data_IF_046968162455
#
_entry.id   IF_046968162455
#
_cell.length_a   1.000
_cell.length_b   1.000
_cell.length_c   1.000
_cell.angle_alpha   90.00
_cell.angle_beta   90.00
_cell.angle_gamma   90.00
#
_symmetry.space_group_name_H-M   'P 1'
#
loop_
_entity.id
_entity.type
_entity.pdbx_description
1 polymer ?
#
# COMPACT_ATOMS: atom_id res chain seq x y z
N UNK A 1 13.14 0.70 17.13
CA UNK A 1 12.00 -0.06 15.79
C UNK A 1 13.06 -1.10 14.60
N UNK A 2 12.64 -1.51 14.34
CA UNK A 2 12.79 -2.73 13.29
C UNK A 2 12.28 -2.31 11.78
N UNK A 3 13.44 -2.61 11.03
CA UNK A 3 12.73 -1.88 9.73
C UNK A 3 12.32 -2.64 8.64
N UNK A 4 10.80 -3.65 8.60
CA UNK A 4 9.92 -3.82 7.45
C UNK A 4 9.73 -3.78 6.34
N UNK A 5 10.17 -4.83 5.03
CA UNK A 5 9.79 -4.30 3.76
C UNK A 5 8.18 -5.20 3.32
N UNK A 6 7.27 -3.85 4.06
CA UNK A 6 5.72 -4.39 3.37
C UNK A 6 5.33 -3.50 2.26
N UNK A 7 4.88 -4.63 0.62
CA UNK A 7 4.33 -5.19 -0.13
C UNK A 7 2.67 -4.71 0.12
N UNK A 8 2.21 -3.03 -0.35
CA UNK A 8 1.01 -3.23 -0.56
C UNK A 8 0.52 -3.07 -1.97
N UNK A 9 -0.22 -3.97 -2.58
CA UNK A 9 -0.88 -4.37 -4.30
C UNK A 9 -2.21 -3.82 -4.00
N UNK A 10 -2.47 -2.83 -4.93
CA UNK A 10 -3.77 -2.47 -5.78
C UNK A 10 -4.08 -3.57 -6.80
N UNK A 11 -4.99 -3.82 -6.64
CA UNK A 11 -6.04 -4.38 -7.72
C UNK A 11 -7.54 -3.94 -8.34
N UNK A 12 -7.59 -2.92 -9.58
CA UNK A 12 -8.58 -2.71 -10.04
C UNK A 12 -9.73 -3.81 -10.53
N UNK A 13 -11.18 -3.49 -10.02
CA UNK A 13 -12.67 -4.27 -10.40
C UNK A 13 -12.88 -4.41 -11.18
N UNK A 14 -12.97 -2.79 -11.23
CA UNK A 14 -13.90 -2.30 -12.92
C UNK A 14 -13.21 -1.24 -13.65
N UNK A 15 -13.33 -0.92 -14.65
CA UNK A 15 -13.16 0.30 -15.55
C UNK A 15 -13.43 1.57 -14.90
N UNK A 16 -12.64 2.06 -14.02
CA UNK A 16 -12.85 3.06 -12.83
C UNK A 16 -12.57 4.72 -13.46
N UNK A 17 -13.15 5.77 -13.29
CA UNK A 17 -12.38 7.02 -13.71
C UNK A 17 -11.29 7.31 -12.77
N UNK A 18 -10.81 8.48 -12.29
CA UNK A 18 -9.92 9.12 -11.41
C UNK A 18 -10.41 8.54 -10.53
N UNK A 19 -9.38 8.23 -9.43
CA UNK A 19 -9.46 7.61 -8.38
C UNK A 19 -7.93 8.00 -7.32
N UNK A 20 -8.86 8.28 -6.01
CA UNK A 20 -7.83 8.49 -4.84
C UNK A 20 -7.65 7.00 -4.08
N UNK A 21 -6.47 6.79 -3.36
CA UNK A 21 -6.61 6.22 -2.65
C UNK A 21 -4.94 6.21 -1.71
N UNK A 22 -5.11 6.41 -0.36
CA UNK A 22 -4.59 6.85 0.85
C UNK A 22 -4.41 5.85 1.87
N UNK A 23 -2.87 5.68 2.48
CA UNK A 23 -2.92 5.18 3.53
C UNK A 23 -2.31 5.63 4.52
N UNK A 24 -2.40 5.65 5.53
CA UNK A 24 -2.09 6.66 6.88
C UNK A 24 -1.70 5.46 7.86
N UNK A 25 -0.43 6.21 8.10
CA UNK A 25 -0.10 5.19 9.52
C UNK A 25 -0.73 5.43 10.65
N UNK A 26 -1.52 5.11 11.69
CA UNK A 26 -1.70 6.12 12.80
C UNK A 26 -1.69 5.63 14.02
N UNK A 27 -0.64 4.81 14.13
CA UNK A 27 0.34 4.70 15.57
C UNK A 27 2.11 5.54 15.45
N UNK A 28 2.69 5.36 16.07
CA UNK A 28 3.95 5.64 15.90
C UNK A 28 5.17 5.03 14.93
N UNK A 29 4.58 4.19 14.42
CA UNK A 29 5.60 3.58 13.15
C UNK A 29 5.36 4.80 12.33
N UNK A 30 6.47 4.14 10.75
CA UNK A 30 6.95 5.17 10.05
C UNK A 30 7.32 4.20 8.83
N UNK A 31 6.81 4.44 7.47
CA UNK A 31 7.32 4.75 6.02
C UNK A 31 8.44 5.44 6.45
N UNK A 32 10.01 4.20 5.76
CA UNK A 32 11.06 5.07 5.73
C UNK A 32 11.91 5.64 4.68
N UNK A 33 12.12 7.07 4.47
CA UNK A 33 12.50 7.88 3.65
C UNK A 33 14.23 8.30 3.34
N UNK A 34 14.98 7.34 4.11
CA UNK A 34 16.06 7.71 4.74
C UNK A 34 17.29 7.55 3.68
N UNK A 35 16.91 7.21 2.29
CA UNK A 35 17.51 7.15 1.03
C UNK A 35 18.34 5.98 1.02
N UNK A 36 18.78 4.97 2.25
CA UNK A 36 19.30 4.09 1.79
C UNK A 36 18.10 2.84 1.68
N UNK A 37 16.77 3.19 1.91
CA UNK A 37 15.75 2.01 1.40
C UNK A 37 14.92 2.59 0.01
N UNK A 38 14.68 1.91 -1.01
CA UNK A 38 14.21 2.29 -2.39
C UNK A 38 12.79 2.05 -2.18
N UNK A 39 12.04 2.91 -2.11
CA UNK A 39 10.44 2.91 -2.26
C UNK A 39 10.23 2.54 -3.74
N UNK A 40 9.38 1.23 -4.35
CA UNK A 40 9.58 0.54 -5.37
C UNK A 40 8.19 1.29 -5.23
N UNK A 41 7.45 1.33 -6.75
CA UNK A 41 5.89 0.96 -7.08
C UNK A 41 6.44 0.24 -8.76
N UNK A 42 5.40 -0.59 -9.06
CA UNK A 42 5.35 -1.66 -9.96
C UNK A 42 4.63 -1.98 -10.57
N UNK A 43 4.05 -2.49 -11.68
CA UNK A 43 2.78 -3.27 -11.90
C UNK A 43 2.71 -4.50 -11.09
N UNK A 44 1.48 -5.04 -10.55
CA UNK A 44 1.47 -6.19 -9.88
C UNK A 44 0.68 -7.33 -10.92
N UNK A 45 1.53 -8.01 -10.88
CA UNK A 45 1.45 -9.77 -11.55
C UNK A 45 1.92 -9.45 -13.16
N UNK A 46 1.68 -9.97 -13.66
CA UNK A 46 1.26 -9.40 -15.30
C UNK A 46 0.33 -7.98 -16.03
N UNK A 47 -0.19 -7.92 -15.08
CA UNK A 47 -1.00 -6.52 -14.89
C UNK A 47 -0.29 -5.33 -16.06
N UNK A 48 -1.07 -4.55 -16.49
CA UNK A 48 -0.37 -3.41 -17.00
C UNK A 48 -0.59 -2.45 -15.54
N UNK A 49 -0.19 -1.24 -15.51
CA UNK A 49 0.05 -0.46 -14.30
C UNK A 49 -0.96 0.32 -14.91
N UNK A 50 -1.93 1.13 -14.40
CA UNK A 50 -2.81 1.90 -14.30
C UNK A 50 -1.98 3.52 -14.51
N UNK A 51 -2.45 4.77 -15.31
CA UNK A 51 -1.72 5.67 -15.45
C UNK A 51 -1.69 6.16 -13.60
N UNK A 52 -0.95 6.93 -13.10
CA UNK A 52 -0.72 7.22 -12.39
C UNK A 52 -0.74 8.81 -12.28
N UNK A 53 -1.68 9.54 -12.20
CA UNK A 53 -1.92 10.93 -12.41
C UNK A 53 -0.89 12.05 -11.11
N UNK A 54 -0.75 11.23 -10.07
CA UNK A 54 0.26 11.88 -8.79
C UNK A 54 0.25 10.66 -8.13
N UNK A 55 1.79 10.89 -7.29
CA UNK A 55 2.40 9.71 -6.34
C UNK A 55 2.57 10.93 -5.21
N UNK A 56 2.41 10.73 -4.29
CA UNK A 56 3.12 11.44 -3.36
C UNK A 56 3.06 10.51 -1.63
N UNK A 57 4.45 10.47 -0.99
CA UNK A 57 4.68 10.01 0.40
C UNK A 57 5.27 11.04 1.59
N UNK A 58 4.72 10.92 2.71
CA UNK A 58 5.26 11.03 3.63
C UNK A 58 5.58 10.00 4.81
N UNK A 59 6.51 10.15 6.16
CA UNK A 59 6.88 9.15 6.83
C UNK A 59 5.19 8.32 7.00
N UNK A 60 4.45 9.13 7.45
CA UNK A 60 2.64 8.39 8.12
C UNK A 60 1.84 8.46 6.71
N UNK A 61 2.27 8.74 5.42
CA UNK A 61 1.18 9.07 4.67
C UNK A 61 1.78 8.47 3.23
N UNK A 62 0.72 7.47 2.86
CA UNK A 62 1.01 6.92 1.13
C UNK A 62 -0.01 7.77 0.69
N UNK A 63 -0.13 8.46 -0.63
CA UNK A 63 -1.51 9.13 -1.50
C UNK A 63 -0.82 8.26 -2.95
N UNK A 64 -1.84 8.25 -3.67
CA UNK A 64 -1.58 7.78 -5.33
C UNK A 64 -2.97 8.11 -5.89
N UNK A 65 -3.04 8.50 -6.83
CA UNK A 65 -3.77 9.53 -7.72
C UNK A 65 -3.54 8.99 -9.02
N UNK A 66 -4.88 8.03 -9.47
CA UNK A 66 -4.78 7.16 -10.31
C UNK A 66 -5.70 7.65 -11.47
N UNK A 67 -5.39 7.88 -12.79
CA UNK A 67 -6.15 8.65 -13.60
C UNK A 67 -7.39 8.11 -14.13
N UNK A 68 -6.82 6.83 -14.86
CA UNK A 68 -8.37 6.42 -15.30
C UNK A 68 -7.41 4.37 -15.19
N UNK A 69 -8.18 2.83 -14.64
CA UNK A 69 -7.84 2.16 -14.76
C UNK A 69 -9.43 1.29 -14.78
N UNK A 70 -8.56 0.19 -15.55
CA UNK A 70 -9.48 -1.19 -15.81
C UNK A 70 -9.14 -2.19 -14.90
N UNK A 71 -9.65 -3.61 -15.01
CA UNK A 71 -10.38 -4.68 -14.41
C UNK A 71 -8.81 -5.57 -14.43
N UNK A 72 -7.75 -5.18 -15.48
CA UNK A 72 -6.83 -5.86 -15.44
C UNK A 72 -5.32 -5.27 -15.21
N UNK A 73 -5.59 -3.93 -14.28
CA UNK A 73 -4.85 -3.38 -13.64
C UNK A 73 -4.44 -3.64 -12.36
N UNK A 74 -2.99 -3.52 -12.00
CA UNK A 74 -2.76 -3.17 -10.79
C UNK A 74 -1.23 -2.74 -10.67
N UNK A 75 -1.35 -2.09 -9.19
CA UNK A 75 0.03 -1.95 -8.77
C UNK A 75 0.19 -2.46 -7.82
N UNK A 76 1.98 -2.59 -7.11
CA UNK A 76 2.65 -2.88 -6.05
C UNK A 76 3.37 -2.15 -5.85
N UNK A 77 3.29 -1.57 -4.49
CA UNK A 77 3.99 -0.52 -3.89
C UNK A 77 4.99 -1.15 -2.43
N UNK A 78 5.97 -1.23 -2.60
CA UNK A 78 6.96 -1.34 -1.98
C UNK A 78 7.52 -0.43 -0.73
N UNK A 79 7.08 -0.82 0.30
CA UNK A 79 7.53 0.35 1.33
C UNK A 79 8.44 -0.55 2.34
N UNK A 80 9.52 0.25 2.61
CA UNK A 80 10.23 0.15 3.84
C UNK A 80 9.57 1.01 5.06
N UNK A 81 9.42 0.03 6.27
CA UNK A 81 8.33 0.43 7.01
C UNK A 81 9.08 0.51 8.78
N UNK A 82 9.07 1.48 9.47
CA UNK A 82 9.99 1.60 10.50
C UNK A 82 8.99 1.12 11.62
N UNK A 83 8.54 0.10 12.34
CA UNK A 83 7.64 -0.63 13.04
C UNK A 83 8.43 -0.75 14.45
N UNK A 84 7.48 -0.15 15.49
CA UNK A 84 8.02 -0.59 16.61
C UNK A 84 7.08 -1.22 17.77
N UNK A 85 7.30 -2.46 18.40
CA UNK A 85 5.83 -3.46 18.34
C UNK A 85 5.76 -4.38 17.68
N UNK A 86 4.70 -5.38 17.63
CA UNK A 86 4.40 -6.37 17.18
C UNK A 86 2.86 -6.18 15.86
N UNK A 87 2.65 -5.47 15.60
CA UNK A 87 1.97 -4.34 14.85
C UNK A 87 1.99 -3.12 13.84
N UNK A 88 1.73 -2.73 12.89
CA UNK A 88 1.37 -1.62 12.13
C UNK A 88 -0.58 -1.41 11.85
N UNK A 89 -0.81 -0.52 12.83
CA UNK A 89 -2.21 0.60 12.33
C UNK A 89 -2.01 1.32 11.32
N UNK A 90 -2.97 1.09 10.51
CA UNK A 90 -2.83 2.24 9.39
C UNK A 90 -4.54 2.39 9.19
N UNK A 91 -4.69 3.36 8.19
CA UNK A 91 -6.29 3.67 7.53
C UNK A 91 -5.96 3.79 6.48
N UNK A 92 -6.72 3.16 5.53
CA UNK A 92 -6.94 3.31 3.85
C UNK A 92 -8.44 4.23 3.62
N UNK A 93 -8.09 4.80 3.31
CA UNK A 93 -8.75 5.51 1.99
C UNK A 93 -8.74 5.02 0.52
N UNK A 94 -10.03 4.37 0.03
CA UNK A 94 -10.00 4.10 -0.58
C UNK A 94 -11.47 3.11 -1.18
N UNK A 95 -12.05 3.28 -2.43
CA UNK A 95 -13.14 2.73 -2.23
C UNK A 95 -13.23 0.95 -2.44
N UNK A 96 -13.17 0.60 -1.66
CA UNK A 96 -12.55 -0.61 -2.09
C UNK A 96 -13.67 -1.92 -2.47
N UNK A 97 -14.66 -1.65 -2.73
CA UNK A 97 -15.47 -1.91 -3.66
C UNK A 97 -14.91 -2.07 -5.21
N UNK A 98 -14.15 -1.17 -5.42
CA UNK A 98 -13.72 -1.04 -6.73
C UNK A 98 -12.26 -1.30 -7.17
N UNK A 99 -11.45 -1.33 -5.28
CA UNK A 99 -10.16 -1.76 -6.03
C UNK A 99 -10.15 -2.55 -4.55
N UNK A 100 -9.04 -3.80 -4.90
CA UNK A 100 -8.92 -4.87 -3.96
C UNK A 100 -7.29 -4.39 -3.60
N UNK A 101 -7.43 -3.95 -2.35
CA UNK A 101 -5.86 -3.92 -2.00
C UNK A 101 -5.53 -4.40 -0.59
N UNK A 102 -4.77 -5.28 -0.80
CA UNK A 102 -3.69 -6.46 -0.32
C UNK A 102 -2.62 -6.17 0.47
N UNK A 103 -1.18 -6.81 1.16
CA UNK A 103 -0.38 -6.25 1.85
C UNK A 103 0.30 -7.73 2.22
N UNK A 104 1.62 -7.75 1.94
CA UNK A 104 2.53 -8.77 2.35
C UNK A 104 3.88 -8.33 3.10
N UNK A 105 4.17 -9.00 4.28
CA UNK A 105 5.38 -8.45 5.05
C UNK A 105 6.70 -9.36 4.15
N UNK A 106 7.47 -8.85 4.01
CA UNK A 106 8.66 -9.55 2.92
C UNK A 106 9.48 -10.19 4.05
N UNK A 107 9.69 -11.50 4.02
CA UNK A 107 10.42 -12.21 4.52
C UNK A 107 9.90 -13.25 6.31
N UNK A 108 8.30 -12.25 5.96
CA UNK A 108 7.39 -13.64 6.91
C UNK A 108 6.53 -13.76 6.12
N UNK A 109 5.48 -14.95 6.82
CA UNK A 109 4.20 -15.41 6.22
C UNK A 109 3.14 -14.63 6.61
N UNK A 110 3.40 -13.09 6.73
CA UNK A 110 1.92 -12.65 6.93
C UNK A 110 2.06 -11.76 5.32
N UNK A 111 0.55 -11.84 4.95
CA UNK A 111 -0.21 -11.18 4.24
C UNK A 111 -1.94 -10.98 4.44
N UNK A 112 -2.47 -10.42 3.76
CA UNK A 112 -3.91 -10.20 4.21
C UNK A 112 -4.34 -8.96 3.85
N UNK A 113 -5.77 -8.88 3.34
CA UNK A 113 -6.51 -7.52 2.33
C UNK A 113 -6.61 -6.54 3.90
N UNK A 114 -6.64 -5.28 3.13
CA UNK A 114 -7.22 -4.11 3.96
C UNK A 114 -8.58 -4.09 3.18
N UNK A 115 -8.95 -3.29 4.32
CA UNK A 115 -10.54 -2.48 4.54
C UNK A 115 -10.69 -1.45 4.18
N UNK A 116 -11.77 -0.54 3.71
CA UNK A 116 -11.82 0.68 3.30
C UNK A 116 -12.07 1.06 5.61
N UNK A 117 -11.07 2.00 5.89
CA UNK A 117 -11.04 2.56 7.54
C UNK A 117 -9.77 2.02 8.23
N UNK A 118 -9.75 1.48 9.38
CA UNK A 118 -8.81 1.14 10.73
C UNK A 118 -8.00 -0.57 9.90
N UNK A 119 -6.79 -0.28 9.86
CA UNK A 119 -6.67 -1.96 9.65
C UNK A 119 -5.22 -2.47 10.91
N UNK A 120 -5.20 -3.15 10.91
CA UNK A 120 -4.10 -3.38 11.36
C UNK A 120 -3.52 -4.91 10.76
N UNK A 121 -1.98 -4.96 10.49
CA UNK A 121 -1.08 -5.38 10.19
C UNK A 121 -0.20 -6.04 11.03
N UNK A 122 -0.34 -7.76 11.77
CA UNK A 122 0.42 -8.17 12.89
C UNK A 122 1.77 -8.31 11.87
N UNK A 123 2.82 -8.67 12.71
CA UNK A 123 4.19 -8.93 12.51
C UNK A 123 4.39 -10.71 12.96
N UNK A 124 3.90 -10.97 13.74
CA UNK A 124 4.04 -12.45 14.13
C UNK A 124 2.47 -12.94 14.12
N UNK A 125 2.60 -13.99 13.60
CA UNK A 125 1.55 -15.31 13.35
C UNK A 125 1.86 -16.01 14.24
#
# INVERSE_FOLDING_TARGET
MQTYQIVFKFQWQGNIPAQQIQLNITDQNSFTTDGQNTLQIQPYMAASAPLLSNFSMSSQRLFLNVGAASTQQGIQVTLPTAISGDSLQLNLSANTSEVSVSYAVMGLPVAGQLQAGNNTIPLQG
#
